data_IF_787299892056
#
_entry.id   IF_787299892056
#
_cell.length_a   1.000
_cell.length_b   1.000
_cell.length_c   1.000
_cell.angle_alpha   90.00
_cell.angle_beta   90.00
_cell.angle_gamma   90.00
#
_symmetry.space_group_name_H-M   'P 1'
#
loop_
_entity.id
_entity.type
_entity.pdbx_description
1 polymer ?
#
# COMPACT_ATOMS: atom_id res chain seq x y z
N UNK A 1 67.86 11.86 36.15
CA UNK A 1 67.64 10.79 34.74
C UNK A 1 65.81 11.39 34.52
N UNK A 2 65.26 12.14 33.93
CA UNK A 2 66.08 12.50 32.40
C UNK A 2 65.48 10.77 31.57
N UNK A 3 64.74 10.92 30.63
CA UNK A 3 64.24 11.72 29.41
C UNK A 3 63.14 11.26 28.64
N UNK A 4 61.51 12.18 29.36
CA UNK A 4 60.79 12.82 27.89
C UNK A 4 60.00 12.01 26.93
N UNK A 5 58.63 12.63 27.64
CA UNK A 5 57.55 13.07 26.15
C UNK A 5 58.07 13.16 24.76
N UNK A 6 56.57 12.57 24.05
CA UNK A 6 56.22 13.60 23.61
C UNK A 6 54.82 12.88 22.84
N UNK A 7 53.63 13.99 22.80
CA UNK A 7 52.07 13.59 21.52
C UNK A 7 52.80 13.88 20.34
N UNK A 8 51.93 13.29 19.45
CA UNK A 8 51.03 14.63 18.38
C UNK A 8 50.02 13.41 17.28
N UNK A 9 49.04 14.20 17.26
CA UNK A 9 47.67 13.56 16.71
C UNK A 9 47.96 14.27 14.70
N UNK A 10 47.14 12.95 14.47
CA UNK A 10 46.63 13.17 12.59
C UNK A 10 46.04 13.04 11.55
N UNK A 11 45.58 12.78 10.70
CA UNK A 11 45.62 12.84 9.28
C UNK A 11 45.48 11.51 9.13
N UNK A 12 43.74 11.04 8.44
CA UNK A 12 43.32 9.99 7.30
C UNK A 12 44.03 10.06 5.75
N UNK A 13 44.13 8.60 5.61
CA UNK A 13 44.66 7.99 4.29
C UNK A 13 43.38 8.07 3.42
N UNK A 14 42.59 8.83 2.63
CA UNK A 14 42.01 8.64 1.09
C UNK A 14 42.69 8.52 -0.15
N UNK A 15 42.64 7.42 -0.78
CA UNK A 15 43.52 7.36 -1.98
C UNK A 15 42.49 6.67 -2.40
N UNK A 16 41.35 7.79 -3.40
CA UNK A 16 41.89 8.63 -4.83
C UNK A 16 41.82 7.99 -5.83
N UNK A 17 40.32 7.38 -6.33
CA UNK A 17 39.79 7.06 -7.70
C UNK A 17 39.91 8.41 -8.62
N UNK A 18 40.63 8.31 -9.67
CA UNK A 18 41.06 9.68 -10.50
C UNK A 18 39.59 9.89 -11.52
N UNK A 19 39.01 10.96 -11.27
CA UNK A 19 38.50 11.37 -12.57
C UNK A 19 38.80 12.26 -13.83
N UNK A 20 39.11 11.24 -14.70
CA UNK A 20 39.07 12.40 -15.95
C UNK A 20 38.55 13.76 -16.54
N UNK A 21 38.37 14.85 -16.59
CA UNK A 21 37.82 16.30 -16.92
C UNK A 21 37.39 15.99 -18.35
N UNK A 22 36.14 15.82 -19.01
CA UNK A 22 35.72 16.09 -20.44
C UNK A 22 35.82 17.48 -20.83
N UNK A 23 36.74 17.58 -21.88
CA UNK A 23 36.86 18.95 -22.61
C UNK A 23 35.52 19.57 -22.84
N UNK A 24 35.73 20.98 -22.67
CA UNK A 24 35.19 21.86 -23.50
C UNK A 24 35.24 21.99 -25.01
N UNK A 25 34.96 22.10 -26.36
CA UNK A 25 34.84 22.16 -27.53
C UNK A 25 33.73 23.02 -27.96
N UNK A 26 33.40 24.15 -28.29
CA UNK A 26 32.44 25.24 -29.10
C UNK A 26 33.18 25.47 -30.03
N UNK A 27 32.20 25.35 -30.63
CA UNK A 27 31.86 26.61 -32.27
C UNK A 27 31.08 25.92 -33.32
N UNK A 28 30.66 26.24 -34.58
CA UNK A 28 29.44 27.14 -34.19
C UNK A 28 28.47 26.45 -35.34
N UNK A 29 27.24 27.23 -35.35
CA UNK A 29 26.61 27.63 -36.42
C UNK A 29 25.54 26.54 -37.29
N UNK A 30 24.50 26.49 -37.40
CA UNK A 30 23.95 25.55 -38.50
C UNK A 30 22.42 26.47 -38.35
N UNK A 31 22.16 27.36 -38.80
CA UNK A 31 20.57 27.78 -38.88
C UNK A 31 19.96 26.45 -39.70
N UNK A 32 18.47 26.73 -39.07
CA UNK A 32 17.87 25.88 -40.11
C UNK A 32 16.58 26.34 -39.33
N UNK A 33 15.99 27.51 -39.89
CA UNK A 33 14.43 28.05 -40.07
C UNK A 33 13.61 27.18 -41.36
N UNK A 34 11.69 26.61 -40.64
CA UNK A 34 10.85 26.34 -41.34
C UNK A 34 9.74 26.95 -40.58
N UNK A 35 8.85 27.12 -41.59
CA UNK A 35 7.59 28.32 -41.17
C UNK A 35 6.37 27.53 -40.90
N UNK A 36 6.03 28.19 -39.73
CA UNK A 36 4.06 28.00 -39.73
C UNK A 36 3.24 29.19 -39.54
N UNK A 37 2.54 28.87 -40.69
CA UNK A 37 2.05 30.17 -40.88
C UNK A 37 0.42 29.93 -39.59
N UNK A 38 0.33 31.52 -39.91
CA UNK A 38 -0.71 31.50 -39.01
C UNK A 38 -1.82 31.64 -39.82
N UNK A 39 -2.87 30.88 -39.76
CA UNK A 39 -4.11 31.04 -40.05
C UNK A 39 -5.51 30.78 -39.68
N UNK A 40 -5.71 32.09 -38.65
CA UNK A 40 -7.76 32.55 -38.63
C UNK A 40 -8.51 31.34 -38.73
N UNK A 41 -9.92 31.58 -37.75
CA UNK A 41 -10.85 31.55 -37.80
C UNK A 41 -11.98 30.30 -38.17
N UNK A 42 -12.41 29.97 -37.60
CA UNK A 42 -14.06 30.12 -37.92
C UNK A 42 -14.79 29.97 -36.89
N UNK A 43 -15.64 31.10 -36.59
CA UNK A 43 -16.99 31.22 -35.64
C UNK A 43 -18.06 30.73 -36.68
N UNK A 44 -18.65 30.04 -35.84
CA UNK A 44 -20.32 29.79 -36.68
C UNK A 44 -21.08 30.04 -35.84
N UNK A 45 -22.34 31.06 -35.65
CA UNK A 45 -23.39 31.46 -35.12
C UNK A 45 -24.19 30.86 -35.18
N UNK A 46 -24.88 30.48 -33.96
CA UNK A 46 -26.09 30.22 -34.05
C UNK A 46 -27.61 31.84 -33.68
N UNK A 47 -27.80 31.85 -34.90
CA UNK A 47 -29.28 32.95 -34.83
C UNK A 47 -30.32 32.63 -34.11
N UNK A 48 -31.09 33.86 -33.30
CA UNK A 48 -32.23 33.49 -32.47
C UNK A 48 -33.46 33.46 -34.03
N UNK A 49 -34.56 32.76 -33.56
CA UNK A 49 -36.00 33.26 -33.52
C UNK A 49 -37.21 32.40 -34.11
N UNK A 50 -38.02 32.00 -33.47
CA UNK A 50 -39.09 32.99 -32.91
C UNK A 50 -40.23 32.25 -33.10
N UNK A 51 -41.20 32.81 -31.97
CA UNK A 51 -43.11 32.16 -31.63
C UNK A 51 -43.90 32.32 -33.09
N UNK A 52 -44.50 31.29 -32.77
CA UNK A 52 -45.73 31.20 -32.99
C UNK A 52 -46.95 29.84 -32.37
N UNK A 53 -47.84 31.18 -31.70
CA UNK A 53 -48.79 29.70 -31.12
C UNK A 53 -50.25 29.43 -32.66
N UNK A 54 -50.59 28.32 -32.63
CA UNK A 54 -51.84 28.36 -32.85
C UNK A 54 -52.51 26.62 -32.74
N UNK A 55 -54.01 25.94 -31.79
CA UNK A 55 -54.14 24.98 -31.19
C UNK A 55 -54.19 24.14 -31.93
N UNK A 56 -54.42 22.83 -31.97
CA UNK A 56 -54.66 21.49 -32.05
C UNK A 56 -55.05 20.41 -31.64
N UNK A 57 -56.38 20.05 -31.28
CA UNK A 57 -56.82 18.63 -31.17
C UNK A 57 -56.19 17.68 -30.17
N UNK A 58 -57.20 17.79 -29.08
CA UNK A 58 -57.49 16.84 -28.02
C UNK A 58 -58.06 15.14 -29.22
N UNK A 59 -56.59 14.27 -29.36
CA UNK A 59 -57.23 12.83 -28.70
C UNK A 59 -56.16 12.23 -27.90
N UNK A 60 -56.83 11.58 -27.13
CA UNK A 60 -56.04 10.64 -26.31
C UNK A 60 -55.23 9.45 -26.71
N UNK A 61 -54.06 10.09 -26.84
CA UNK A 61 -53.16 9.08 -26.91
C UNK A 61 -52.64 8.08 -25.58
N UNK A 62 -52.53 6.98 -25.58
CA UNK A 62 -52.64 5.54 -24.69
C UNK A 62 -50.75 6.27 -24.36
N UNK A 63 -50.76 6.48 -23.12
CA UNK A 63 -49.52 6.55 -22.21
C UNK A 63 -49.51 5.24 -22.26
N UNK A 64 -47.83 3.74 -23.29
CA UNK A 64 -47.74 2.69 -22.42
C UNK A 64 -47.07 2.76 -21.27
N UNK A 65 -47.89 2.34 -20.12
CA UNK A 65 -47.18 1.84 -19.02
C UNK A 65 -46.33 1.35 -18.99
N UNK A 66 -45.03 2.38 -18.35
CA UNK A 66 -43.28 1.28 -18.95
C UNK A 66 -44.36 0.43 -17.50
N UNK A 67 -43.94 -0.74 -18.20
CA UNK A 67 -43.61 -2.42 -17.06
C UNK A 67 -42.51 -2.62 -16.92
N UNK A 68 -42.38 -2.22 -15.26
CA UNK A 68 -41.90 -2.91 -14.36
C UNK A 68 -40.39 -3.42 -15.28
N UNK A 69 -39.34 -2.67 -15.45
CA UNK A 69 -38.34 -3.19 -15.56
C UNK A 69 -37.94 -3.93 -14.26
N UNK A 70 -38.42 -5.16 -13.97
CA UNK A 70 -37.58 -6.12 -13.36
C UNK A 70 -36.50 -6.86 -13.35
N UNK A 71 -35.66 -6.14 -13.09
CA UNK A 71 -34.10 -6.44 -13.20
C UNK A 71 -34.37 -7.69 -12.18
N UNK A 72 -34.12 -9.05 -12.35
CA UNK A 72 -33.73 -10.47 -12.51
C UNK A 72 -32.55 -9.76 -11.55
N UNK A 73 -32.82 -9.95 -10.22
CA UNK A 73 -31.28 -9.58 -9.24
C UNK A 73 -31.06 -11.57 -9.60
N UNK A 74 -30.14 -12.03 -9.85
CA UNK A 74 -28.94 -13.30 -9.77
C UNK A 74 -28.70 -13.19 -8.41
N UNK A 75 -29.78 -13.77 -7.78
CA UNK A 75 -29.64 -14.63 -6.79
C UNK A 75 -29.07 -15.42 -6.47
N UNK A 76 -27.73 -14.77 -6.80
CA UNK A 76 -26.15 -16.36 -6.67
C UNK A 76 -24.71 -15.70 -6.36
N UNK A 77 -24.91 -15.20 -5.19
CA UNK A 77 -23.64 -15.14 -4.40
C UNK A 77 -24.31 -15.34 -2.85
N UNK A 78 -24.12 -16.74 -2.29
CA UNK A 78 -24.15 -16.93 -0.98
C UNK A 78 -23.43 -16.25 -0.50
N UNK A 79 -23.18 -15.38 0.88
CA UNK A 79 -21.85 -14.79 1.36
C UNK A 79 -21.28 -15.79 1.89
N UNK A 80 -19.69 -15.74 1.30
CA UNK A 80 -18.86 -16.29 1.46
C UNK A 80 -18.56 -16.78 3.09
N UNK A 81 -18.38 -17.50 3.82
CA UNK A 81 -18.45 -17.99 5.22
C UNK A 81 -17.15 -17.52 5.83
N UNK A 82 -16.84 -15.87 5.31
CA UNK A 82 -15.23 -15.42 5.51
C UNK A 82 -15.75 -14.58 6.88
N UNK A 83 -15.10 -14.56 7.31
CA UNK A 83 -14.95 -13.54 9.09
C UNK A 83 -14.85 -12.23 8.38
N UNK A 84 -14.27 -11.59 7.57
CA UNK A 84 -13.99 -10.43 6.91
C UNK A 84 -14.14 -10.31 5.39
N UNK A 85 -15.01 -9.05 4.96
CA UNK A 85 -15.83 -8.99 3.81
C UNK A 85 -14.55 -8.07 3.26
N UNK A 86 -13.43 -7.17 3.63
CA UNK A 86 -12.37 -6.29 3.39
C UNK A 86 -11.53 -6.16 4.66
N UNK A 87 -10.07 -6.72 3.51
CA UNK A 87 -8.89 -6.51 4.71
C UNK A 87 -8.13 -5.70 3.69
N UNK A 88 -7.45 -5.29 4.76
CA UNK A 88 -5.72 -4.82 4.56
C UNK A 88 -4.53 -5.60 4.79
N UNK A 89 -3.75 -6.23 3.83
CA UNK A 89 -2.68 -6.38 4.29
C UNK A 89 -1.59 -5.92 4.37
N UNK A 90 -0.47 -5.77 5.27
CA UNK A 90 0.26 -4.97 5.42
C UNK A 90 1.82 -5.85 4.82
N UNK A 91 2.71 -5.66 4.35
CA UNK A 91 3.71 -5.97 3.87
C UNK A 91 5.16 -5.58 4.29
N UNK A 92 5.59 -5.80 5.30
CA UNK A 92 6.89 -5.37 5.22
C UNK A 92 7.63 -5.20 4.21
N UNK A 93 8.73 -4.30 3.70
CA UNK A 93 9.16 -4.12 2.57
C UNK A 93 10.78 -5.52 2.95
N UNK A 94 11.05 -5.86 4.03
CA UNK A 94 12.14 -6.93 4.47
C UNK A 94 11.97 -8.21 3.90
N UNK A 95 10.16 -8.26 4.17
CA UNK A 95 9.62 -9.92 3.70
C UNK A 95 9.66 -9.71 2.51
N UNK A 96 9.76 -9.31 1.43
CA UNK A 96 10.18 -9.16 -0.07
C UNK A 96 11.60 -9.06 -0.25
N UNK A 97 12.17 -9.10 0.55
CA UNK A 97 13.80 -8.81 0.23
C UNK A 97 14.22 -11.08 0.29
N UNK A 98 13.55 -11.51 0.94
CA UNK A 98 13.96 -13.21 1.37
C UNK A 98 15.33 -13.16 1.73
N UNK A 99 15.69 -14.14 0.84
CA UNK A 99 17.38 -14.38 1.59
C UNK A 99 18.14 -13.28 0.85
N UNK A 100 17.98 -12.23 1.29
CA UNK A 100 18.83 -10.84 0.71
C UNK A 100 19.47 -10.51 -0.04
N UNK A 101 19.39 -11.76 -0.94
CA UNK A 101 20.37 -11.72 -2.19
C UNK A 101 20.17 -10.72 -2.98
N UNK A 102 19.13 -10.07 -2.88
CA UNK A 102 18.02 -9.16 -3.91
C UNK A 102 16.92 -8.15 -2.82
N UNK A 103 17.12 -7.25 -3.97
CA UNK A 103 15.96 -6.12 -2.81
C UNK A 103 14.55 -6.71 -3.26
N UNK A 104 14.28 -7.44 -4.08
CA UNK A 104 13.10 -7.96 -4.01
C UNK A 104 13.28 -9.53 -4.11
N UNK A 105 12.77 -10.57 -3.93
CA UNK A 105 12.77 -11.67 -4.22
C UNK A 105 11.68 -12.16 -5.32
N UNK A 106 11.56 -11.99 -6.12
CA UNK A 106 10.63 -12.81 -7.12
C UNK A 106 9.75 -13.79 -6.48
N UNK A 107 10.23 -14.58 -6.22
CA UNK A 107 9.69 -15.99 -5.53
C UNK A 107 8.72 -15.79 -4.72
N UNK A 108 9.04 -14.60 -3.59
CA UNK A 108 8.03 -14.47 -2.36
C UNK A 108 7.06 -13.43 -2.82
N UNK A 109 7.58 -12.91 -3.88
CA UNK A 109 6.10 -11.54 -4.46
C UNK A 109 4.89 -12.63 -5.19
N UNK A 110 5.60 -13.59 -5.63
CA UNK A 110 4.46 -14.43 -5.98
C UNK A 110 4.02 -15.19 -5.42
N UNK A 111 4.36 -15.66 -4.58
CA UNK A 111 3.91 -16.40 -3.17
C UNK A 111 2.93 -15.72 -2.37
N UNK A 112 3.04 -14.44 -2.36
CA UNK A 112 2.11 -13.40 -2.07
C UNK A 112 0.84 -13.46 -2.79
N UNK A 113 1.27 -13.03 -4.15
CA UNK A 113 0.50 -12.95 -5.48
C UNK A 113 -0.51 -14.19 -5.65
N UNK A 114 0.11 -15.10 -5.21
CA UNK A 114 -0.97 -16.47 -5.38
C UNK A 114 -2.04 -16.56 -4.30
N UNK A 115 -1.61 -16.20 -2.98
CA UNK A 115 -2.19 -16.01 -2.04
C UNK A 115 -3.17 -15.20 -1.79
N UNK A 116 -2.55 -14.32 -2.21
CA UNK A 116 -4.11 -13.09 -2.79
C UNK A 116 -4.89 -13.66 -3.58
N UNK A 117 -4.29 -14.41 -4.93
CA UNK A 117 -5.33 -14.72 -5.98
C UNK A 117 -6.35 -16.35 -5.12
N UNK A 118 -6.12 -16.41 -4.35
CA UNK A 118 -7.00 -17.95 -3.93
C UNK A 118 -8.35 -17.06 -3.34
N UNK A 119 -7.84 -15.71 -2.30
CA UNK A 119 -8.88 -15.22 -1.64
C UNK A 119 -9.62 -14.26 -2.45
N UNK A 120 -9.01 -13.74 -3.10
CA UNK A 120 -10.10 -12.80 -4.34
C UNK A 120 -11.06 -13.96 -4.94
N UNK A 121 -11.02 -14.63 -5.02
CA UNK A 121 -11.81 -15.67 -5.96
C UNK A 121 -12.51 -15.80 -4.96
N UNK A 122 -12.84 -15.59 -3.79
CA UNK A 122 -13.96 -15.93 -2.45
C UNK A 122 -15.16 -15.16 -2.16
N UNK A 123 -14.63 -13.26 -3.40
CA UNK A 123 -15.33 -12.27 -3.63
C UNK A 123 -14.62 -11.05 -2.09
N UNK A 124 -13.52 -12.11 -1.23
CA UNK A 124 -12.94 -11.03 -0.18
C UNK A 124 -12.06 -9.74 -0.79
N UNK A 125 -12.52 -8.75 -0.65
CA UNK A 125 -12.20 -7.43 -1.02
C UNK A 125 -10.84 -6.77 -0.55
N UNK A 126 -9.22 -6.81 -1.20
CA UNK A 126 -7.99 -7.21 -0.69
C UNK A 126 -7.67 -5.58 -0.74
N UNK A 127 -7.33 -4.60 -0.28
CA UNK A 127 -6.15 -3.71 0.01
C UNK A 127 -4.30 -4.52 0.47
N UNK A 128 -3.59 -3.70 0.29
CA UNK A 128 -2.37 -3.93 0.33
C UNK A 128 -1.45 -2.33 0.76
N UNK A 129 -0.74 -2.45 2.13
CA UNK A 129 0.05 -1.69 2.15
C UNK A 129 1.74 -2.20 2.27
N UNK A 130 2.72 -1.73 1.50
CA UNK A 130 4.10 -2.80 1.40
C UNK A 130 4.99 -1.13 2.01
N UNK A 131 5.93 -1.80 2.61
CA UNK A 131 7.09 -1.38 3.40
C UNK A 131 8.13 -1.03 2.53
N UNK A 132 9.33 -0.53 2.80
CA UNK A 132 10.40 0.36 1.49
C UNK A 132 11.61 -0.11 2.41
N UNK A 133 11.91 -1.15 3.33
CA UNK A 133 12.56 -1.19 4.46
C UNK A 133 13.91 -2.20 3.59
N UNK A 134 13.37 -2.65 2.47
CA UNK A 134 14.50 -4.06 1.55
C UNK A 134 15.43 -3.04 0.34
N UNK A 135 14.96 -1.96 0.19
CA UNK A 135 15.40 -0.66 -0.77
C UNK A 135 16.08 0.33 0.00
N UNK A 136 15.78 0.66 1.10
CA UNK A 136 16.03 1.60 2.02
C UNK A 136 15.19 1.33 2.93
N UNK A 137 16.69 1.85 4.30
CA UNK A 137 15.87 1.60 5.63
C UNK A 137 16.02 3.06 5.77
N UNK A 138 15.91 4.40 6.38
CA UNK A 138 15.97 5.48 6.87
C UNK A 138 16.21 5.53 7.88
N UNK A 139 15.68 4.66 9.16
CA UNK A 139 16.37 4.95 10.68
C UNK A 139 18.01 4.56 10.34
N UNK A 140 18.24 3.60 9.74
CA UNK A 140 19.68 2.91 9.79
C UNK A 140 20.95 3.89 9.07
N UNK A 141 20.51 4.86 8.57
CA UNK A 141 21.30 6.07 7.49
C UNK A 141 20.56 7.65 7.95
N UNK A 142 19.94 8.05 8.72
CA UNK A 142 19.41 9.32 9.93
C UNK A 142 20.80 9.28 10.19
N UNK A 143 21.76 10.55 10.09
CA UNK A 143 22.53 10.71 10.31
C UNK A 143 23.66 10.45 9.76
N UNK A 144 23.74 9.49 8.87
CA UNK A 144 24.92 8.91 8.42
C UNK A 144 25.16 10.34 6.98
N UNK A 145 26.18 10.64 6.58
CA UNK A 145 26.27 11.58 5.51
C UNK A 145 24.93 12.96 5.27
N UNK A 146 25.28 13.89 5.68
CA UNK A 146 24.30 14.94 5.73
C UNK A 146 22.65 14.93 4.96
N UNK A 147 22.13 13.52 5.51
CA UNK A 147 20.86 13.19 5.33
C UNK A 147 19.88 13.35 6.17
N UNK A 148 18.71 14.53 6.09
CA UNK A 148 18.00 14.31 7.37
C UNK A 148 16.99 13.97 7.49
N UNK A 149 16.47 13.52 8.91
CA UNK A 149 15.49 12.42 8.38
C UNK A 149 14.14 12.28 7.53
N UNK A 150 13.61 14.15 7.30
CA UNK A 150 12.54 14.16 6.02
C UNK A 150 12.76 13.90 4.73
N UNK A 151 14.12 13.92 4.36
CA UNK A 151 14.86 13.45 2.75
C UNK A 151 14.49 11.89 3.23
N UNK A 152 15.50 11.47 4.35
CA UNK A 152 15.38 9.83 4.44
C UNK A 152 13.88 9.16 4.20
N UNK A 153 13.21 9.56 4.91
CA UNK A 153 11.80 9.29 4.97
C UNK A 153 10.93 9.19 3.22
N UNK A 154 11.33 10.69 2.83
CA UNK A 154 11.13 10.87 1.44
C UNK A 154 11.30 8.98 0.79
N UNK A 155 12.68 9.07 0.41
CA UNK A 155 13.37 8.25 -0.10
C UNK A 155 13.02 6.77 0.43
N UNK A 156 12.44 6.50 0.95
CA UNK A 156 11.80 5.85 2.21
C UNK A 156 9.98 5.56 1.40
N UNK A 157 9.35 6.09 1.37
CA UNK A 157 8.24 6.57 0.49
C UNK A 157 8.39 6.21 -0.65
N UNK A 158 9.59 6.93 -1.81
CA UNK A 158 9.69 6.12 -2.93
C UNK A 158 10.16 4.66 -2.62
N UNK A 159 10.63 4.28 -2.02
CA UNK A 159 11.39 2.76 -1.98
C UNK A 159 9.93 1.86 -1.86
N UNK A 160 8.91 2.48 -1.22
CA UNK A 160 7.16 1.84 -1.10
C UNK A 160 6.70 1.57 -2.50
N UNK A 161 6.68 2.82 -3.45
CA UNK A 161 6.26 2.53 -4.51
C UNK A 161 6.94 2.06 -5.50
N UNK A 162 8.33 1.47 -5.38
CA UNK A 162 9.13 0.77 -6.44
C UNK A 162 8.65 -0.50 -6.16
N UNK A 163 8.52 -1.20 -4.74
CA UNK A 163 7.55 -2.26 -4.50
C UNK A 163 6.21 -2.64 -4.66
N UNK A 164 5.73 -1.52 -4.96
CA UNK A 164 3.95 -1.21 -5.29
C UNK A 164 3.97 -1.79 -6.52
N UNK A 165 4.56 -1.32 -7.39
CA UNK A 165 4.79 -1.41 -8.97
C UNK A 165 5.34 -3.13 -9.19
N UNK A 166 5.92 -3.50 -8.86
CA UNK A 166 6.54 -4.69 -8.65
C UNK A 166 5.65 -5.96 -8.21
N UNK A 167 4.79 -5.45 -6.85
CA UNK A 167 3.85 -6.44 -6.51
C UNK A 167 2.56 -6.40 -7.74
N UNK A 168 2.06 -4.94 -8.12
CA UNK A 168 1.36 -5.01 -9.38
C UNK A 168 1.51 -5.97 -10.52
N UNK A 169 2.38 -5.53 -11.27
CA UNK A 169 2.90 -6.54 -12.44
C UNK A 169 3.54 -8.04 -12.28
N UNK A 170 3.77 -8.47 -10.60
CA UNK A 170 3.41 -9.95 -10.21
C UNK A 170 2.47 -10.36 -10.28
N UNK A 171 1.19 -9.24 -9.49
CA UNK A 171 -0.16 -9.93 -9.65
C UNK A 171 -0.93 -9.64 -10.91
N UNK A 172 -0.94 -9.01 -11.61
CA UNK A 172 -1.19 -8.97 -12.77
C UNK A 172 -0.84 -9.83 -13.92
N UNK A 173 0.69 -10.40 -13.92
CA UNK A 173 1.08 -11.61 -14.61
C UNK A 173 0.45 -12.74 -14.60
N UNK A 174 -0.32 -12.94 -13.28
CA UNK A 174 -1.06 -14.28 -12.65
C UNK A 174 -2.81 -13.81 -12.92
N UNK A 175 -3.21 -12.63 -13.87
CA UNK A 175 -4.45 -12.81 -13.50
C UNK A 175 -5.44 -11.77 -12.88
N UNK A 176 -4.62 -11.14 -11.68
CA UNK A 176 -5.35 -10.21 -10.58
C UNK A 176 -5.34 -8.88 -11.24
N UNK A 177 -6.45 -8.48 -11.29
CA UNK A 177 -6.74 -6.86 -11.63
C UNK A 177 -6.20 -6.06 -10.40
N UNK A 178 -5.38 -5.57 -10.58
CA UNK A 178 -4.26 -4.52 -9.59
C UNK A 178 -4.44 -2.87 -9.93
N UNK A 179 -4.78 -2.25 -8.61
CA UNK A 179 -4.55 -0.70 -9.02
C UNK A 179 -3.39 -0.27 -7.81
N UNK A 180 -2.65 0.45 -8.82
CA UNK A 180 -1.33 1.02 -6.93
C UNK A 180 -2.00 2.31 -7.19
N UNK A 181 -2.25 2.78 -6.16
CA UNK A 181 -2.29 3.95 -5.45
C UNK A 181 -1.45 4.90 -4.55
N UNK A 182 -0.92 6.13 -5.32
CA UNK A 182 0.57 6.97 -4.33
C UNK A 182 -0.26 7.92 -3.27
N UNK A 183 0.20 8.06 -2.02
CA UNK A 183 0.14 9.34 -1.79
C UNK A 183 1.02 10.54 -2.20
N UNK A 184 2.04 10.58 -2.88
CA UNK A 184 2.19 11.13 -3.88
C UNK A 184 1.40 11.40 -5.45
N UNK A 185 1.33 12.62 -5.80
CA UNK A 185 0.93 12.93 -7.39
C UNK A 185 1.86 12.50 -8.13
N UNK A 186 1.80 11.19 -8.58
CA UNK A 186 3.19 10.46 -9.86
C UNK A 186 2.41 10.18 -11.32
N UNK A 187 1.77 11.26 -11.68
CA UNK A 187 0.95 10.55 -12.91
C UNK A 187 0.77 9.66 -13.76
N UNK A 188 2.49 10.08 -14.11
CA UNK A 188 2.42 8.55 -15.21
C UNK A 188 3.15 7.43 -14.78
N UNK A 189 3.05 7.20 -13.30
CA UNK A 189 3.46 5.86 -12.66
C UNK A 189 2.16 5.18 -12.09
N UNK A 190 1.54 6.09 -10.96
CA UNK A 190 0.26 5.26 -10.55
C UNK A 190 -0.76 6.28 -10.35
N UNK A 191 -1.90 6.03 -9.93
CA UNK A 191 -3.26 6.73 -9.51
C UNK A 191 -2.58 7.55 -8.20
N UNK A 192 -3.33 8.89 -8.78
CA UNK A 192 -2.89 9.51 -6.81
C UNK A 192 -4.06 9.05 -6.05
N UNK A 193 -3.61 9.03 -4.81
CA UNK A 193 -5.02 8.22 -3.72
C UNK A 193 -5.95 9.34 -3.71
N UNK A 194 -7.01 8.72 -4.11
CA UNK A 194 -8.71 9.20 -3.98
C UNK A 194 -9.44 8.39 -3.21
N UNK A 195 -9.82 8.42 -1.93
CA UNK A 195 -10.41 7.22 -1.21
C UNK A 195 -11.91 7.33 -1.73
N UNK A 196 -12.22 7.48 -2.50
CA UNK A 196 -13.76 7.08 -3.14
C UNK A 196 -13.32 6.08 -4.42
N UNK A 197 -12.07 6.27 -5.20
CA UNK A 197 -12.29 5.98 -5.86
C UNK A 197 -11.22 4.81 -5.42
N UNK A 198 -10.41 4.30 -4.43
CA UNK A 198 -9.98 2.86 -3.98
C UNK A 198 -11.32 2.35 -3.28
N UNK A 199 -12.30 2.52 -2.58
CA UNK A 199 -13.38 1.47 -2.14
C UNK A 199 -14.12 1.43 -4.32
N UNK A 200 -13.90 2.10 -4.87
CA UNK A 200 -14.61 1.86 -5.95
C UNK A 200 -14.26 0.71 -6.88
N UNK A 201 -12.57 0.78 -6.62
CA UNK A 201 -11.37 -0.39 -7.12
C UNK A 201 -11.95 -1.87 -6.41
N UNK A 202 -11.87 -1.32 -5.16
CA UNK A 202 -12.22 -3.10 -4.13
C UNK A 202 -13.55 -3.23 -4.15
N UNK A 203 -14.53 -2.41 -4.74
CA UNK A 203 -15.97 -3.20 -4.90
C UNK A 203 -15.86 -3.72 -6.31
N UNK A 204 -15.57 -4.05 -7.29
CA UNK A 204 -15.47 -4.03 -8.87
C UNK A 204 -14.36 -5.63 -8.72
N UNK A 205 -13.50 -5.85 -7.33
CA UNK A 205 -13.27 -7.17 -7.30
C UNK A 205 -11.47 -6.91 -7.60
N UNK A 206 -10.72 -5.70 -7.51
CA UNK A 206 -9.98 -5.29 -7.88
C UNK A 206 -8.85 -5.11 -7.09
N UNK A 207 -7.49 -5.77 -6.48
CA UNK A 207 -6.60 -5.70 -5.46
C UNK A 207 -6.08 -4.12 -5.29
N UNK A 208 -5.79 -3.08 -4.46
CA UNK A 208 -5.53 -1.58 -4.32
C UNK A 208 -4.24 -1.91 -3.67
N UNK A 209 -2.91 -1.63 -3.76
CA UNK A 209 -2.03 -1.41 -3.35
C UNK A 209 -1.55 0.18 -2.88
N UNK A 210 -1.58 0.50 -1.72
CA UNK A 210 -1.32 1.98 -1.02
C UNK A 210 0.33 1.77 -1.12
N UNK A 211 0.74 3.12 -1.67
CA UNK A 211 2.39 3.60 -1.90
C UNK A 211 2.53 4.70 -1.31
N UNK A 212 3.84 5.07 -0.97
CA UNK A 212 4.13 6.33 -0.60
C UNK A 212 3.53 6.63 1.02
N UNK A 213 3.44 5.56 1.54
CA UNK A 213 2.34 5.90 2.82
C UNK A 213 1.36 6.58 3.18
N UNK A 214 1.29 7.68 3.60
CA UNK A 214 0.51 8.99 4.16
C UNK A 214 1.01 9.91 3.28
N UNK A 215 2.21 9.89 2.59
CA UNK A 215 2.75 11.25 1.87
C UNK A 215 3.43 12.51 3.02
N UNK A 216 3.54 12.34 4.02
CA UNK A 216 4.29 12.88 5.44
C UNK A 216 5.10 11.72 5.64
N UNK A 217 6.69 12.82 5.68
CA UNK A 217 7.73 12.33 6.97
C UNK A 217 7.22 11.80 8.44
N UNK A 218 8.50 11.48 8.98
CA UNK A 218 8.30 10.92 10.58
C UNK A 218 6.84 9.86 11.14
N UNK A 219 5.81 9.47 9.34
CA UNK A 219 5.36 8.45 10.46
C UNK A 219 5.72 7.66 9.34
N UNK A 220 5.16 6.04 10.10
CA UNK A 220 5.60 4.44 9.83
C UNK A 220 4.76 3.84 8.67
N UNK A 221 5.40 3.25 7.98
CA UNK A 221 4.03 2.14 7.04
C UNK A 221 3.04 1.72 7.90
N UNK A 222 3.45 1.10 9.13
CA UNK A 222 1.91 0.38 9.91
C UNK A 222 0.80 1.30 10.26
N UNK A 223 1.06 2.83 10.59
CA UNK A 223 0.42 4.35 10.72
C UNK A 223 -0.37 4.16 9.15
N UNK A 224 0.54 4.38 8.07
CA UNK A 224 0.17 4.23 7.01
C UNK A 224 -1.48 2.51 6.71
N UNK A 225 -0.73 1.96 7.35
CA UNK A 225 -1.52 0.66 7.13
C UNK A 225 -2.84 1.10 8.21
N UNK A 226 -2.88 1.05 9.09
CA UNK A 226 -4.10 1.72 10.01
C UNK A 226 -4.71 3.16 9.73
N UNK A 227 -4.24 4.05 8.79
CA UNK A 227 -4.80 4.97 8.09
C UNK A 227 -5.96 4.52 6.22
N UNK A 228 -5.15 3.82 5.97
CA UNK A 228 -5.64 3.60 5.04
C UNK A 228 -6.96 2.26 4.94
N UNK A 229 -6.53 1.26 6.61
CA UNK A 229 -7.42 0.71 6.62
C UNK A 229 -8.71 1.61 7.18
N UNK A 230 -8.88 2.19 7.87
CA UNK A 230 -9.53 3.55 8.53
C UNK A 230 -10.14 4.11 7.76
N UNK A 231 -9.87 4.46 6.67
CA UNK A 231 -10.46 5.36 5.37
C UNK A 231 -10.97 4.57 4.26
N UNK A 232 -10.88 3.15 3.78
CA UNK A 232 -11.33 2.18 3.06
C UNK A 232 -12.13 1.69 3.90
N UNK A 233 -12.67 1.46 5.03
CA UNK A 233 -13.68 1.03 6.07
C UNK A 233 -13.49 -0.66 6.27
N UNK A 234 -11.87 -1.06 5.72
CA UNK A 234 -11.73 -2.44 6.20
C UNK A 234 -11.64 -2.90 7.23
N UNK A 235 -12.12 -4.46 7.57
CA UNK A 235 -12.95 -4.59 9.16
C UNK A 235 -11.29 -4.91 9.89
N UNK A 236 -10.26 -5.22 9.61
CA UNK A 236 -8.71 -5.77 10.08
C UNK A 236 -7.63 -5.41 9.19
N UNK A 237 -6.41 -5.04 9.96
CA UNK A 237 -5.14 -4.97 9.58
C UNK A 237 -4.60 -6.03 9.61
N UNK A 238 -4.18 -6.70 8.83
CA UNK A 238 -3.51 -8.45 8.54
C UNK A 238 -1.92 -7.83 8.49
N UNK A 239 -1.09 -7.80 10.20
CA UNK A 239 0.25 -7.34 9.48
C UNK A 239 1.36 -8.56 9.26
N UNK A 240 1.77 -9.01 8.41
CA UNK A 240 2.45 -9.97 7.61
C UNK A 240 4.08 -9.41 8.36
N UNK A 241 4.53 -10.70 9.27
CA UNK A 241 5.91 -10.49 10.40
C UNK A 241 6.61 -11.70 9.41
N UNK A 242 8.10 -11.74 10.27
CA UNK A 242 9.12 -12.99 10.04
C UNK A 242 8.91 -13.71 11.34
N UNK A 243 7.63 -13.10 12.40
CA UNK A 243 7.25 -13.92 13.20
C UNK A 243 6.05 -14.36 13.59
N UNK A 244 6.31 -15.82 14.34
CA UNK A 244 4.50 -16.59 14.14
C UNK A 244 3.76 -15.68 15.17
N UNK A 245 4.06 -14.03 15.54
CA UNK A 245 2.94 -13.21 16.03
C UNK A 245 3.71 -12.59 17.36
N UNK A 246 2.59 -11.85 18.14
CA UNK A 246 3.15 -11.22 19.51
C UNK A 246 3.60 -11.78 20.36
N UNK A 247 4.20 -11.87 21.38
CA UNK A 247 5.25 -13.24 22.40
C UNK A 247 5.11 -11.84 23.45
N UNK A 248 4.78 -12.56 24.28
CA UNK A 248 5.41 -11.82 25.59
C UNK A 248 6.01 -11.24 26.28
N UNK A 249 7.99 -12.03 25.70
CA UNK A 249 8.90 -11.35 25.87
C UNK A 249 9.82 -11.55 24.28
N UNK A 250 10.96 -10.91 23.95
CA UNK A 250 11.71 -10.95 22.59
C UNK A 250 12.08 -12.76 22.59
N UNK A 251 11.25 -13.24 21.58
CA UNK A 251 12.10 -14.54 21.17
C UNK A 251 13.45 -15.01 20.76
N UNK A 252 14.33 -14.16 20.74
CA UNK A 252 15.78 -14.27 20.53
C UNK A 252 16.23 -14.16 21.19
N UNK A 253 15.97 -13.40 22.08
CA UNK A 253 16.52 -12.87 23.49
C UNK A 253 16.03 -14.54 24.84
N UNK A 254 15.17 -14.56 24.88
CA UNK A 254 13.92 -15.43 26.00
C UNK A 254 13.90 -16.98 25.15
N UNK A 255 14.13 -17.82 25.40
CA UNK A 255 13.73 -18.96 24.59
C UNK A 255 12.33 -19.36 25.51
N UNK A 256 12.09 -18.74 26.59
CA UNK A 256 10.71 -18.87 27.54
C UNK A 256 9.39 -17.98 27.14
N UNK A 257 9.49 -17.65 25.92
CA UNK A 257 8.76 -16.15 25.22
C UNK A 257 7.80 -17.51 24.94
N UNK A 258 6.66 -16.92 25.04
CA UNK A 258 5.18 -17.35 25.08
C UNK A 258 4.22 -16.85 23.84
N UNK A 259 3.81 -17.32 22.66
CA UNK A 259 2.98 -16.76 21.81
C UNK A 259 1.62 -16.20 22.30
N UNK A 260 1.48 -14.90 22.14
CA UNK A 260 -0.20 -14.87 22.96
C UNK A 260 -1.21 -14.90 21.83
N UNK A 261 -2.37 -15.87 22.01
CA UNK A 261 -2.90 -15.62 21.23
C UNK A 261 -3.95 -14.73 20.56
N UNK A 262 -4.61 -13.95 21.76
CA UNK A 262 -5.03 -12.87 21.49
C UNK A 262 -4.99 -11.59 23.09
N UNK A 263 -5.18 -10.46 22.34
CA UNK A 263 -4.67 -9.51 22.86
C UNK A 263 -5.15 -8.16 23.13
N UNK A 264 -5.88 -7.24 24.22
CA UNK A 264 -6.62 -5.95 23.66
C UNK A 264 -5.03 -4.79 22.78
N UNK A 265 -5.58 -3.41 22.34
CA UNK A 265 -5.33 -2.69 22.22
C UNK A 265 -4.71 -2.21 23.18
N UNK A 266 -5.19 -2.11 24.65
CA UNK A 266 -4.97 -1.26 25.33
C UNK A 266 -3.68 -2.19 26.60
N UNK A 267 -3.59 -3.55 25.82
CA UNK A 267 -2.40 -4.41 26.75
C UNK A 267 -1.26 -4.27 26.03
N UNK A 268 -1.31 -3.75 24.72
CA UNK A 268 -0.45 -3.68 23.62
C UNK A 268 0.26 -2.32 24.01
N UNK A 269 -0.65 -1.79 24.49
CA UNK A 269 0.18 -0.05 24.79
C UNK A 269 0.59 -0.11 26.46
N UNK A 270 -0.25 -1.06 27.10
CA UNK A 270 0.45 -1.17 28.99
C UNK A 270 2.11 -1.11 28.63
N UNK A 271 1.73 -2.86 27.74
CA UNK A 271 2.85 -4.03 28.50
C UNK A 271 4.22 -3.11 27.35
N UNK A 272 4.02 -2.37 26.58
CA UNK A 272 5.19 -1.82 25.33
C UNK A 272 5.50 -2.70 24.50
N UNK A 273 4.65 -3.78 24.54
CA UNK A 273 4.82 -4.61 22.79
C UNK A 273 5.08 -4.30 21.59
N UNK A 274 6.10 -4.07 21.38
CA UNK A 274 6.34 -4.08 20.05
C UNK A 274 5.58 -4.48 18.91
N UNK A 275 4.55 -4.48 18.48
CA UNK A 275 3.60 -4.78 17.28
C UNK A 275 3.71 -3.78 16.24
N UNK A 276 3.30 -2.59 16.27
CA UNK A 276 3.18 -1.37 15.75
C UNK A 276 3.83 -0.26 16.74
N UNK A 277 4.25 1.18 15.87
CA UNK A 277 4.09 2.12 16.18
C UNK A 277 2.80 2.44 17.00
N UNK A 278 2.93 3.11 18.22
CA UNK A 278 1.94 3.92 18.99
C UNK A 278 0.70 4.35 18.36
N UNK A 279 1.08 5.60 17.74
CA UNK A 279 0.12 6.08 16.35
C UNK A 279 -0.93 5.01 15.85
N UNK A 280 -0.24 4.29 14.35
CA UNK A 280 -0.90 3.20 14.23
C UNK A 280 -1.83 2.52 15.12
N UNK A 281 -1.20 2.16 16.49
CA UNK A 281 -2.21 1.31 17.59
C UNK A 281 -3.15 1.83 17.52
N UNK A 282 -2.75 3.31 18.65
CA UNK A 282 -3.95 3.96 18.82
C UNK A 282 -5.12 4.55 17.61
N UNK A 283 -4.38 4.58 16.16
CA UNK A 283 -6.03 4.81 15.30
C UNK A 283 -6.86 3.82 14.83
N UNK A 284 -6.19 2.95 15.52
CA UNK A 284 -6.90 0.98 15.31
C UNK A 284 -7.80 0.92 16.63
N UNK A 285 -7.12 1.46 17.67
CA UNK A 285 -8.01 1.32 18.68
C UNK A 285 -9.50 2.66 18.62
N UNK A 286 -9.44 3.70 18.25
CA UNK A 286 -10.07 4.89 17.87
C UNK A 286 -10.98 4.11 17.26
N UNK A 287 -11.07 3.37 16.35
CA UNK A 287 -11.31 3.63 14.97
C UNK A 287 -11.92 1.54 14.91
N UNK A 288 -12.00 1.29 16.39
CA UNK A 288 -12.01 -0.28 16.91
C UNK A 288 -11.60 -1.59 15.37
N UNK A 289 -10.42 -1.18 14.83
CA UNK A 289 -9.79 -1.65 13.97
C UNK A 289 -8.70 -2.94 14.20
N UNK A 290 -9.32 -4.18 14.49
CA UNK A 290 -8.70 -5.27 14.75
C UNK A 290 -7.36 -5.59 13.96
N UNK A 291 -6.44 -6.07 14.56
CA UNK A 291 -4.96 -5.90 14.10
C UNK A 291 -4.27 -7.73 14.40
N UNK A 292 -4.04 -8.32 13.44
CA UNK A 292 -3.76 -10.24 13.04
C UNK A 292 -2.37 -9.84 12.77
N UNK A 293 -1.09 -10.77 13.62
CA UNK A 293 -0.07 -10.88 13.70
C UNK A 293 0.18 -11.86 13.40
N UNK A 294 0.99 -11.89 11.99
CA UNK A 294 1.47 -13.34 11.63
C UNK A 294 2.84 -13.99 10.89
N UNK A 295 3.38 -14.95 10.63
CA UNK A 295 4.25 -14.82 9.87
C UNK A 295 3.99 -15.33 8.73
N UNK A 296 4.88 -14.20 7.70
CA UNK A 296 4.58 -14.36 5.81
C UNK A 296 4.96 -16.24 5.59
N UNK A 297 6.46 -16.40 6.44
CA UNK A 297 7.20 -17.60 5.84
C UNK A 297 6.23 -18.94 5.94
N UNK A 298 5.06 -19.11 6.62
CA UNK A 298 4.52 -20.15 6.63
C UNK A 298 3.25 -20.02 5.89
N UNK A 299 3.53 -20.70 4.46
CA UNK A 299 2.38 -20.83 3.28
C UNK A 299 1.11 -20.92 3.64
N UNK A 300 0.31 -20.40 3.58
CA UNK A 300 -1.52 -20.63 2.99
C UNK A 300 -1.54 -19.63 4.43
N UNK A 301 -0.60 -19.00 5.17
CA UNK A 301 -1.20 -18.05 6.57
C UNK A 301 -1.99 -16.63 5.93
N UNK A 302 -1.29 -16.03 4.95
CA UNK A 302 -2.09 -15.06 4.17
C UNK A 302 -3.52 -15.47 3.78
N UNK A 303 -3.73 -16.41 3.37
CA UNK A 303 -5.00 -17.17 2.85
C UNK A 303 -5.96 -16.98 4.16
N UNK A 304 -5.52 -17.96 5.15
CA UNK A 304 -5.89 -17.98 6.06
C UNK A 304 -6.16 -16.86 6.99
N UNK A 305 -5.51 -16.36 7.23
CA UNK A 305 -5.33 -14.52 7.77
C UNK A 305 -6.40 -14.21 7.18
N UNK A 306 -6.65 -13.20 5.92
CA UNK A 306 -7.37 -13.22 5.24
C UNK A 306 -9.01 -13.96 5.53
N UNK A 307 -9.12 -15.11 5.33
CA UNK A 307 -10.37 -15.63 5.88
C UNK A 307 -10.84 -15.35 7.26
N UNK A 308 -10.02 -15.17 8.06
CA UNK A 308 -10.29 -15.06 9.27
C UNK A 308 -9.96 -15.87 10.40
N UNK A 309 -9.30 -17.29 9.82
CA UNK A 309 -8.95 -18.26 10.19
C UNK A 309 -7.92 -17.76 11.46
N UNK A 310 -7.43 -18.87 12.37
CA UNK A 310 -7.11 -18.46 13.52
C UNK A 310 -5.37 -18.56 12.96
N UNK A 311 -4.44 -17.58 13.21
CA UNK A 311 -3.21 -17.78 12.74
C UNK A 311 -2.63 -16.36 13.53
N UNK A 312 -1.80 -16.71 14.09
CA UNK A 312 -0.41 -16.39 14.90
C UNK A 312 -1.54 -15.18 16.34
N UNK A 313 -1.60 -13.90 16.18
CA UNK A 313 -1.90 -13.30 17.51
C UNK A 313 -3.22 -11.98 16.71
N UNK A 314 -4.21 -12.17 17.77
CA UNK A 314 -5.18 -11.11 16.96
C UNK A 314 -5.25 -10.21 18.18
N UNK A 315 -5.49 -8.98 18.11
CA UNK A 315 -5.28 -7.67 19.15
C UNK A 315 -6.86 -6.91 18.68
N UNK A 316 -7.19 -6.73 19.66
CA UNK A 316 -8.80 -5.99 19.32
C UNK A 316 -10.04 -6.41 19.00
N UNK A 317 -9.75 -7.93 19.19
CA UNK A 317 -11.04 -8.64 18.60
C UNK A 317 -10.43 -10.08 19.60
N UNK A 318 -12.27 -11.18 20.05
CA UNK A 318 -12.01 -12.14 19.90
C UNK A 318 -11.74 -13.05 18.93
N UNK A 319 -11.49 -14.23 18.84
CA UNK A 319 -11.55 -15.49 17.93
C UNK A 319 -13.03 -16.11 18.16
N UNK A 320 -14.09 -15.85 17.53
CA UNK A 320 -15.38 -16.14 17.57
C UNK A 320 -14.91 -17.91 17.24
N UNK A 321 -16.09 -18.81 18.62
CA UNK A 321 -15.75 -20.04 18.49
C UNK A 321 -16.96 -20.77 17.50
N UNK A 322 -17.13 -20.28 16.20
CA UNK A 322 -18.40 -20.35 15.36
C UNK A 322 -18.00 -20.82 13.66
N UNK A 323 -16.55 -21.32 13.95
CA UNK A 323 -16.22 -21.66 12.25
C UNK A 323 -15.79 -23.25 12.12
N UNK A 324 -16.45 -24.03 13.50
CA UNK A 324 -15.58 -25.61 13.16
C UNK A 324 -16.69 -26.42 14.17
N UNK A 325 -17.96 -26.34 13.18
CA UNK A 325 -19.50 -27.27 12.88
C UNK A 325 -19.92 -26.89 11.40
N UNK A 326 -19.61 -27.72 10.34
CA UNK A 326 -20.25 -28.18 9.65
C UNK A 326 -19.27 -29.40 8.26
#
# INVERSE_FOLDING_TARGET
MAISTTTTLLLSSFSSYTFSPFHSSLSPSLNLSFPLKLSNSIRSSYSQNGSSSDPFNFRETEIPTMSSFQRSMNESSKPSSSRWRRVLLKVSGEALAGDQSQNIDPKIAMAIAREVASVTRLGIEVALVVGGGNIFRGSSRAGCSGLDRSSADYIGMLATVMNAIFLQATMESIGIPTRVQTAFRMSEVAEPYIRRRAIRHLEKGRVVIFAAGIGNPFFTTDTAAALRCAEINAEVVLKATNVDGVYDDDPKRNPQARLLDTLTHQDVISKDLSVMDMTAITLCQENSIPVVVFNLNKPGNIEKAIKGERVGTLIGATWNSTMSRT
#
